data_IF_508742390853
#
_entry.id   IF_508742390853
#
_cell.length_a   1.000
_cell.length_b   1.000
_cell.length_c   1.000
_cell.angle_alpha   90.00
_cell.angle_beta   90.00
_cell.angle_gamma   90.00
#
_symmetry.space_group_name_H-M   'P 1'
#
loop_
_entity.id
_entity.type
_entity.pdbx_description
1 polymer ?
#
# COMPACT_ATOMS: atom_id res chain seq x y z
N UNK A 1 29.32 0.76 -8.20
CA UNK A 1 28.25 0.97 -9.28
C UNK A 1 26.88 0.57 -8.74
N UNK A 2 26.32 1.47 -8.01
CA UNK A 2 25.27 1.53 -7.07
C UNK A 2 23.83 1.25 -7.72
N UNK A 3 23.50 -0.08 -8.02
CA UNK A 3 22.09 -0.32 -8.36
C UNK A 3 21.01 0.45 -7.45
N UNK A 4 20.71 1.56 -7.90
CA UNK A 4 19.43 1.96 -6.94
C UNK A 4 17.89 1.46 -7.13
N UNK A 5 17.65 0.09 -6.32
CA UNK A 5 16.32 -0.51 -6.28
C UNK A 5 15.78 0.70 -5.55
N UNK A 6 14.83 0.79 -6.73
CA UNK A 6 13.94 2.45 -6.30
C UNK A 6 12.86 1.30 -6.01
N UNK A 7 12.89 1.01 -4.97
CA UNK A 7 11.11 0.78 -4.52
C UNK A 7 10.25 0.95 -5.03
N UNK A 8 9.08 0.90 -5.63
CA UNK A 8 7.68 1.00 -6.17
C UNK A 8 7.40 1.73 -4.41
N UNK A 9 6.44 2.89 -5.19
CA UNK A 9 5.19 3.56 -3.94
C UNK A 9 4.12 2.07 -4.35
N UNK A 10 4.63 1.44 -3.28
CA UNK A 10 3.02 0.12 -3.17
C UNK A 10 2.37 1.36 -1.60
N UNK A 11 1.60 2.01 -1.73
CA UNK A 11 0.28 2.06 -1.03
C UNK A 11 -0.04 0.69 -0.91
N UNK A 12 0.17 -0.13 -0.15
CA UNK A 12 -0.34 -1.39 0.42
C UNK A 12 -1.00 -1.19 1.54
N UNK A 13 -2.16 -0.76 1.27
CA UNK A 13 -3.85 -0.53 2.17
C UNK A 13 -3.57 -2.31 2.26
N UNK A 14 -3.05 -3.00 1.24
CA UNK A 14 -2.86 -4.54 1.33
C UNK A 14 -2.20 -5.17 2.73
N UNK A 15 -1.44 -4.71 3.42
CA UNK A 15 -0.43 -5.53 4.70
C UNK A 15 -1.20 -5.47 5.68
N UNK A 16 -2.85 -4.93 5.62
CA UNK A 16 -3.66 -5.38 6.62
C UNK A 16 -4.64 -6.37 6.38
N UNK A 17 -4.48 -6.44 4.99
CA UNK A 17 -5.69 -7.64 4.70
C UNK A 17 -5.17 -8.84 3.99
N UNK A 18 -3.86 -8.96 4.21
CA UNK A 18 -3.01 -9.93 3.30
C UNK A 18 -2.49 -11.10 3.70
N UNK A 19 -2.22 -10.93 5.12
CA UNK A 19 -1.70 -11.96 5.72
C UNK A 19 -2.69 -13.19 6.32
N UNK A 20 -3.05 -13.91 5.04
CA UNK A 20 -3.32 -15.61 5.54
C UNK A 20 -2.70 -16.37 4.37
N UNK A 21 -2.19 -17.20 5.81
CA UNK A 21 -1.13 -18.46 5.23
C UNK A 21 -1.74 -19.56 5.90
N UNK A 22 -2.66 -20.43 5.34
CA UNK A 22 -2.71 -21.97 5.42
C UNK A 22 -3.67 -22.82 6.26
N UNK A 23 -4.74 -23.41 5.93
CA UNK A 23 -5.29 -24.36 7.01
C UNK A 23 -6.96 -24.71 6.65
N UNK A 24 -6.78 -25.69 5.19
CA UNK A 24 -7.83 -26.13 4.82
C UNK A 24 -8.56 -27.11 5.39
N UNK A 25 -9.82 -27.35 5.88
CA UNK A 25 -10.40 -28.21 6.46
C UNK A 25 -11.86 -28.49 5.79
N UNK A 26 -12.01 -29.59 4.91
CA UNK A 26 -13.22 -29.76 4.73
C UNK A 26 -14.24 -30.44 5.26
N UNK A 27 -16.02 -29.77 4.91
CA UNK A 27 -16.91 -29.53 5.56
C UNK A 27 -18.10 -28.97 4.90
N UNK A 28 -18.90 -30.01 3.84
CA UNK A 28 -20.06 -29.65 2.82
C UNK A 28 -20.92 -29.32 3.95
N UNK A 29 -21.23 -27.81 3.54
CA UNK A 29 -22.72 -26.91 4.32
C UNK A 29 -23.28 -26.41 3.53
N UNK A 30 -24.74 -26.48 3.39
CA UNK A 30 -25.39 -25.69 1.82
C UNK A 30 -25.48 -24.53 2.86
N UNK A 31 -24.53 -23.60 2.31
CA UNK A 31 -24.49 -22.49 2.20
C UNK A 31 -25.55 -21.71 2.27
N UNK A 32 -26.14 -21.01 3.04
CA UNK A 32 -27.57 -19.77 2.96
C UNK A 32 -26.91 -18.77 2.19
N UNK A 33 -27.57 -17.93 1.51
CA UNK A 33 -27.11 -16.81 0.47
C UNK A 33 -26.60 -15.65 1.41
N UNK A 34 -25.29 -15.66 1.58
CA UNK A 34 -24.46 -14.81 2.33
C UNK A 34 -24.64 -13.37 1.77
N UNK A 35 -25.54 -12.23 2.25
CA UNK A 35 -25.68 -10.73 1.87
C UNK A 35 -25.19 -10.06 2.51
N UNK A 36 -24.25 -10.27 2.65
CA UNK A 36 -23.06 -8.98 3.88
C UNK A 36 -22.41 -8.23 2.84
N UNK A 37 -22.29 -7.03 2.73
CA UNK A 37 -21.81 -6.34 1.91
C UNK A 37 -19.99 -6.41 1.75
N UNK A 38 -19.75 -6.94 0.60
CA UNK A 38 -18.18 -7.00 0.04
C UNK A 38 -17.86 -5.95 -0.20
N UNK A 39 -16.09 -5.71 -0.20
CA UNK A 39 -15.51 -4.74 -1.28
C UNK A 39 -14.30 -5.87 -1.55
N UNK A 40 -14.24 -5.93 -2.82
CA UNK A 40 -13.08 -6.98 -3.14
C UNK A 40 -12.27 -5.96 -3.87
N UNK A 41 -10.60 -6.54 -3.43
CA UNK A 41 -9.31 -6.69 -3.55
C UNK A 41 -9.18 -7.01 -4.67
N UNK A 42 -8.22 -6.37 -6.14
CA UNK A 42 -8.12 -7.24 -7.05
C UNK A 42 -6.83 -6.57 -7.10
N UNK A 43 -5.28 -7.49 -7.33
CA UNK A 43 -3.82 -6.72 -7.56
C UNK A 43 -3.24 -7.82 -8.53
N UNK A 44 -2.68 -7.57 -9.82
CA UNK A 44 -1.83 -8.21 -9.98
C UNK A 44 -0.54 -7.65 -9.29
N UNK A 45 -0.04 -8.94 -9.62
CA UNK A 45 1.39 -9.59 -8.83
C UNK A 45 2.62 -10.02 -9.46
N UNK A 46 3.39 -9.24 -10.59
CA UNK A 46 4.28 -9.96 -11.43
C UNK A 46 5.47 -10.06 -10.13
N UNK A 47 6.46 -11.28 -10.75
CA UNK A 47 7.52 -11.52 -10.13
C UNK A 47 8.27 -11.93 -11.37
N UNK A 48 9.76 -12.24 -11.03
CA UNK A 48 10.89 -12.91 -11.56
C UNK A 48 10.83 -14.36 -11.76
N UNK A 49 9.49 -14.94 -11.09
CA UNK A 49 9.80 -16.45 -11.77
C UNK A 49 8.38 -16.83 -11.73
N UNK A 50 7.30 -15.89 -11.59
CA UNK A 50 5.69 -16.10 -11.79
C UNK A 50 5.20 -14.70 -11.84
N UNK A 51 4.01 -14.81 -12.42
CA UNK A 51 3.02 -13.94 -12.23
C UNK A 51 1.28 -14.45 -11.60
N UNK A 52 0.70 -13.63 -10.54
CA UNK A 52 -0.74 -13.75 -10.09
C UNK A 52 -1.61 -12.39 -10.32
N UNK A 53 -2.61 -12.74 -10.50
CA UNK A 53 -3.81 -12.26 -9.96
C UNK A 53 -4.70 -12.61 -8.84
N UNK A 54 -3.96 -11.42 -7.72
CA UNK A 54 -4.47 -12.16 -6.35
C UNK A 54 -6.05 -10.93 -6.09
N UNK A 55 -6.75 -12.01 -5.41
CA UNK A 55 -8.06 -11.45 -4.90
C UNK A 55 -8.81 -11.98 -3.77
N UNK A 56 -8.65 -11.11 -3.19
CA UNK A 56 -9.46 -10.97 -1.68
C UNK A 56 -11.13 -9.77 -1.48
N UNK A 57 -11.41 -10.10 -0.42
CA UNK A 57 -12.78 -9.31 0.11
C UNK A 57 -12.45 -9.28 1.00
N UNK A 58 -13.17 -7.48 1.43
CA UNK A 58 -13.33 -7.31 2.89
C UNK A 58 -14.88 -7.55 3.01
N UNK A 59 -15.05 -7.95 4.32
CA UNK A 59 -16.52 -8.33 4.65
C UNK A 59 -17.28 -7.29 5.28
N UNK A 60 -18.08 -6.99 5.46
CA UNK A 60 -18.81 -5.35 6.04
C UNK A 60 -20.02 -6.30 6.86
N UNK A 61 -19.42 -6.33 8.54
CA UNK A 61 -19.96 -6.93 9.30
C UNK A 61 -21.62 -5.82 9.21
N UNK A 62 -22.57 -6.45 10.25
CA UNK A 62 -24.03 -5.46 10.44
C UNK A 62 -23.83 -4.27 11.39
N UNK A 63 -22.44 -3.69 11.90
CA UNK A 63 -22.25 -2.85 12.67
C UNK A 63 -21.66 -1.93 11.92
N UNK A 64 -21.49 -2.37 10.62
CA UNK A 64 -20.48 -1.49 9.47
C UNK A 64 -19.29 -1.05 9.40
N UNK A 65 -18.31 -2.77 10.15
CA UNK A 65 -17.45 -2.79 10.16
C UNK A 65 -16.53 -3.94 9.54
N UNK A 66 -15.52 -3.66 9.09
CA UNK A 66 -14.45 -4.73 8.73
C UNK A 66 -13.41 -4.87 9.83
N UNK A 67 -13.64 -6.03 10.02
CA UNK A 67 -12.55 -6.77 11.05
C UNK A 67 -11.69 -8.09 10.37
N UNK A 68 -10.93 -8.05 10.28
CA UNK A 68 -10.32 -9.18 9.78
C UNK A 68 -10.18 -10.37 10.92
N UNK A 69 -10.67 -11.47 11.29
CA UNK A 69 -11.01 -12.27 12.19
C UNK A 69 -8.84 -12.96 12.51
N UNK A 70 -8.68 -12.86 11.79
CA UNK A 70 -7.25 -13.59 12.05
C UNK A 70 -6.40 -12.24 12.56
N UNK A 71 -7.03 -10.86 12.73
CA UNK A 71 -5.31 -9.99 13.24
C UNK A 71 -6.53 -8.75 13.86
N UNK A 72 -7.87 -9.03 14.40
CA UNK A 72 -8.85 -8.32 15.33
C UNK A 72 -8.46 -8.87 16.50
N UNK A 73 -8.32 -7.71 17.75
CA UNK A 73 -8.27 -8.51 18.86
C UNK A 73 -6.85 -9.20 19.24
N UNK A 74 -5.78 -9.39 18.36
CA UNK A 74 -4.45 -10.12 18.64
C UNK A 74 -3.67 -9.27 19.05
N UNK A 75 -2.39 -9.52 19.32
CA UNK A 75 -1.25 -8.84 20.03
C UNK A 75 -0.64 -8.00 18.65
N UNK A 76 -0.12 -6.84 18.40
CA UNK A 76 0.33 -6.00 17.71
C UNK A 76 1.45 -6.45 16.91
N UNK A 77 2.43 -7.44 17.46
CA UNK A 77 3.03 -8.05 16.35
C UNK A 77 4.46 -6.90 16.05
N UNK A 78 4.78 -5.68 16.45
CA UNK A 78 5.21 -4.84 15.89
C UNK A 78 5.43 -3.52 17.00
N UNK A 79 6.33 -2.84 17.51
CA UNK A 79 6.24 -1.92 17.58
C UNK A 79 5.63 -0.65 17.22
N UNK A 80 4.92 0.65 17.69
CA UNK A 80 4.49 1.72 17.17
C UNK A 80 4.69 2.69 18.51
N UNK A 81 5.51 3.50 17.50
CA UNK A 81 5.59 4.74 18.50
C UNK A 81 5.09 5.95 18.08
N UNK A 82 4.12 6.80 18.97
CA UNK A 82 3.45 7.81 18.71
C UNK A 82 4.47 8.83 19.89
N UNK A 83 3.84 10.18 19.91
CA UNK A 83 4.55 11.26 21.00
C UNK A 83 3.99 10.73 22.31
N UNK A 84 3.20 10.08 22.34
CA UNK A 84 2.59 10.20 23.89
C UNK A 84 2.98 8.90 24.18
N UNK A 85 3.30 7.94 23.73
CA UNK A 85 2.60 6.61 23.94
C UNK A 85 3.66 5.31 22.91
N UNK A 86 4.49 4.63 23.28
CA UNK A 86 4.94 3.59 22.92
C UNK A 86 4.35 2.15 23.32
N UNK A 87 3.42 1.96 21.98
CA UNK A 87 3.38 0.49 21.86
C UNK A 87 4.19 -0.73 21.42
N UNK A 88 3.71 -1.28 22.62
CA UNK A 88 4.48 -2.37 22.53
C UNK A 88 3.99 -4.07 21.52
N UNK A 89 4.80 -4.72 21.21
CA UNK A 89 4.43 -5.72 20.38
C UNK A 89 3.35 -6.62 20.90
N UNK A 90 3.32 -7.02 22.52
CA UNK A 90 2.67 -7.78 23.11
C UNK A 90 1.23 -6.94 23.19
N UNK A 91 0.88 -5.75 23.03
CA UNK A 91 -0.28 -4.71 22.97
C UNK A 91 -1.36 -5.46 22.42
N UNK A 92 -2.26 -5.08 22.64
CA UNK A 92 -3.71 -5.67 21.85
C UNK A 92 -4.06 -4.84 20.96
N UNK A 93 -4.36 -4.69 19.76
CA UNK A 93 -4.57 -3.82 18.94
C UNK A 93 -6.11 -4.86 18.29
N UNK A 94 -6.93 -3.17 18.10
CA UNK A 94 -8.29 -3.67 17.80
C UNK A 94 -8.30 -3.95 16.25
N UNK A 95 -7.41 -3.43 15.50
CA UNK A 95 -7.12 -3.46 13.61
C UNK A 95 -8.83 -3.84 13.46
N UNK A 96 -9.76 -2.75 13.66
CA UNK A 96 -11.09 -2.65 12.92
C UNK A 96 -10.82 -1.06 12.02
N UNK A 97 -11.85 -1.55 11.10
CA UNK A 97 -12.31 0.05 9.94
C UNK A 97 -13.54 -0.30 10.21
N UNK A 98 -14.26 1.32 10.57
CA UNK A 98 -15.49 1.70 11.01
C UNK A 98 -16.12 2.06 9.29
N UNK A 99 -16.84 1.58 8.58
CA UNK A 99 -17.37 1.63 6.90
C UNK A 99 -18.53 2.99 7.62
N UNK A 100 -18.21 4.16 7.94
CA UNK A 100 -18.82 5.32 7.85
C UNK A 100 -20.14 5.76 6.66
N UNK A 101 -19.44 5.88 5.40
CA UNK A 101 -20.27 5.13 4.02
C UNK A 101 -19.77 4.28 3.40
N UNK A 102 -20.19 4.19 1.84
CA UNK A 102 -19.68 4.20 0.55
C UNK A 102 -18.08 4.43 0.20
N UNK A 103 -17.63 5.75 0.97
CA UNK A 103 -16.62 6.74 0.33
C UNK A 103 -15.75 6.92 1.64
N UNK A 104 -16.41 6.58 2.61
CA UNK A 104 -15.66 7.37 3.89
C UNK A 104 -15.52 6.44 4.50
N UNK A 105 -14.25 5.91 4.91
CA UNK A 105 -13.89 5.05 6.27
C UNK A 105 -13.17 5.80 7.03
N UNK A 106 -12.65 4.89 8.32
CA UNK A 106 -11.93 5.21 9.79
C UNK A 106 -11.21 4.07 9.95
N UNK A 107 -9.95 3.56 9.28
CA UNK A 107 -9.04 2.59 10.40
C UNK A 107 -8.72 3.10 11.50
N UNK A 108 -8.53 1.86 12.40
CA UNK A 108 -8.23 1.95 13.46
C UNK A 108 -7.57 1.12 13.77
N UNK A 109 -6.13 1.47 14.19
CA UNK A 109 -4.52 0.35 15.06
C UNK A 109 -4.46 0.08 15.86
N UNK A 110 -4.59 1.14 17.14
CA UNK A 110 -4.41 0.99 18.41
C UNK A 110 -4.82 2.07 19.46
N UNK A 111 -5.28 2.31 20.36
CA UNK A 111 -5.96 3.28 21.02
C UNK A 111 -6.49 4.57 20.21
N UNK A 112 -5.53 5.64 20.08
CA UNK A 112 -6.03 6.98 19.60
C UNK A 112 -5.27 7.15 18.01
N UNK A 113 -4.23 5.75 17.75
CA UNK A 113 -3.79 5.35 16.52
C UNK A 113 -4.67 5.33 15.32
N UNK A 114 -5.38 6.18 14.74
CA UNK A 114 -6.18 6.19 13.49
C UNK A 114 -5.84 6.90 11.83
N UNK A 115 -6.79 6.30 10.95
CA UNK A 115 -6.79 6.56 9.70
C UNK A 115 -7.82 7.11 8.95
N UNK A 116 -7.98 8.16 8.38
CA UNK A 116 -9.34 8.49 7.74
C UNK A 116 -9.05 8.05 6.47
N UNK A 117 -10.14 7.17 5.56
CA UNK A 117 -10.05 6.78 3.92
C UNK A 117 -11.07 7.56 3.56
N UNK A 118 -10.34 8.55 2.39
CA UNK A 118 -11.76 8.81 1.60
C UNK A 118 -11.21 8.02 0.31
N UNK A 119 -12.80 7.81 -0.44
CA UNK A 119 -12.63 7.03 -1.78
C UNK A 119 -14.20 8.04 -2.74
N UNK A 120 -14.16 7.83 -3.96
CA UNK A 120 -15.15 8.23 -4.82
C UNK A 120 -15.11 7.01 -5.38
N UNK A 121 -16.74 6.64 -5.81
CA UNK A 121 -17.73 5.63 -6.52
C UNK A 121 -17.22 6.16 -7.93
N UNK A 122 -17.11 4.87 -8.32
CA UNK A 122 -16.63 5.15 -10.03
C UNK A 122 -17.51 4.09 -11.09
N UNK A 123 -18.59 4.79 -11.61
CA UNK A 123 -19.88 3.52 -12.73
C UNK A 123 -18.17 2.63 -13.47
N UNK A 124 -18.56 1.45 -13.53
CA UNK A 124 -17.43 0.67 -14.64
C UNK A 124 -18.71 0.15 -15.38
N UNK A 125 -19.90 0.58 -16.07
CA UNK A 125 -20.93 0.05 -16.66
C UNK A 125 -20.35 0.57 -18.18
N UNK A 126 -20.16 -0.82 -18.83
CA UNK A 126 -19.33 -0.50 -20.35
C UNK A 126 -18.14 -0.42 -20.55
N UNK A 127 -17.50 0.10 -19.34
CA UNK A 127 -15.89 -0.08 -19.19
C UNK A 127 -15.09 -1.10 -19.02
N UNK A 128 -13.56 -1.23 -19.84
CA UNK A 128 -13.34 -2.20 -20.50
C UNK A 128 -12.38 -2.86 -19.07
N UNK A 129 -12.69 -4.27 -19.24
CA UNK A 129 -12.26 -5.42 -17.71
C UNK A 129 -10.54 -4.72 -17.67
N UNK A 130 -9.87 -5.24 -18.71
CA UNK A 130 -8.59 -5.27 -18.46
C UNK A 130 -7.87 -3.57 -18.27
N UNK A 131 -8.48 -3.01 -18.43
CA UNK A 131 -7.70 -1.67 -18.64
C UNK A 131 -8.22 -0.50 -17.16
N UNK A 132 -9.15 -1.12 -16.45
CA UNK A 132 -9.74 -1.08 -15.33
C UNK A 132 -8.64 -1.74 -14.15
N UNK A 133 -8.57 -2.72 -14.30
CA UNK A 133 -7.82 -3.93 -13.43
C UNK A 133 -6.38 -3.39 -13.79
N UNK A 134 -5.96 -3.19 -14.85
CA UNK A 134 -4.20 -3.09 -15.26
C UNK A 134 -4.28 -2.01 -15.94
N UNK A 135 -4.55 -0.92 -15.57
CA UNK A 135 -4.89 0.41 -16.13
C UNK A 135 -3.43 0.86 -16.60
N UNK A 136 -3.09 0.88 -17.75
CA UNK A 136 -1.97 1.48 -19.12
C UNK A 136 -1.02 0.02 -19.40
N UNK A 137 -1.72 -0.85 -18.92
CA UNK A 137 -0.85 -2.18 -19.49
C UNK A 137 -0.87 -2.34 -20.83
N UNK A 138 -2.07 -2.00 -21.50
CA UNK A 138 -2.38 -2.48 -22.93
C UNK A 138 -1.47 -0.91 -24.08
N UNK A 139 -1.14 -0.21 -23.13
CA UNK A 139 -0.21 0.65 -24.05
C UNK A 139 1.30 0.46 -23.58
N UNK A 140 1.45 0.13 -22.21
CA UNK A 140 2.96 0.18 -22.28
C UNK A 140 3.89 -1.00 -21.77
N UNK A 141 2.44 -2.17 -22.26
CA UNK A 141 2.85 -3.56 -22.59
C UNK A 141 3.57 -3.99 -21.26
N UNK A 142 3.98 -5.59 -20.90
CA UNK A 142 4.24 -5.71 -19.76
C UNK A 142 6.21 -5.83 -19.96
N UNK A 143 6.71 -6.02 -18.68
CA UNK A 143 7.85 -5.65 -18.02
C UNK A 143 8.85 -6.60 -19.15
N UNK A 144 9.54 -7.11 -19.82
CA UNK A 144 10.29 -8.14 -20.00
C UNK A 144 10.82 -8.91 -18.95
N UNK A 145 11.11 -8.40 -17.83
CA UNK A 145 12.04 -8.92 -16.60
C UNK A 145 11.18 -9.61 -15.97
N UNK A 146 9.98 -9.28 -15.72
CA UNK A 146 9.00 -10.57 -14.83
C UNK A 146 8.47 -11.43 -16.02
N UNK A 147 8.01 -12.84 -15.27
CA UNK A 147 6.82 -13.68 -15.88
C UNK A 147 5.50 -12.63 -15.99
N UNK A 148 5.28 -12.77 -17.48
CA UNK A 148 3.88 -12.26 -17.96
C UNK A 148 2.67 -13.04 -18.42
N UNK A 149 2.57 -14.52 -17.86
CA UNK A 149 1.43 -15.17 -18.51
C UNK A 149 0.76 -14.89 -17.97
N UNK A 150 -0.05 -14.51 -16.63
CA UNK A 150 -1.40 -14.71 -16.67
C UNK A 150 -1.73 -12.67 -17.26
N UNK A 151 -1.02 -11.75 -16.85
CA UNK A 151 -0.96 -10.64 -17.39
C UNK A 151 -1.47 -10.58 -19.07
N UNK A 152 -0.54 -10.91 -19.81
CA UNK A 152 -0.59 -11.26 -21.15
C UNK A 152 -2.07 -12.29 -21.20
N UNK A 153 -1.94 -13.39 -21.02
CA UNK A 153 -3.74 -13.92 -21.40
C UNK A 153 -4.59 -13.27 -20.54
N UNK A 154 -4.77 -12.43 -19.87
CA UNK A 154 -5.73 -11.36 -19.48
C UNK A 154 -5.93 -10.09 -21.20
N UNK A 155 -4.47 -9.84 -20.81
CA UNK A 155 -5.14 -9.33 -22.30
C UNK A 155 -5.29 -9.68 -23.46
N UNK A 156 -4.90 -10.91 -24.14
CA UNK A 156 -4.96 -11.38 -25.05
C UNK A 156 -6.48 -12.00 -25.22
N UNK A 157 -6.89 -12.81 -24.13
CA UNK A 157 -8.24 -13.54 -24.17
C UNK A 157 -8.99 -13.06 -23.65
N UNK A 158 -9.38 -11.89 -22.93
CA UNK A 158 -10.55 -11.04 -22.15
C UNK A 158 -9.77 -9.36 -22.50
N UNK A 159 -9.19 -9.01 -23.05
CA UNK A 159 -9.01 -7.96 -23.04
C UNK A 159 -10.22 -6.38 -24.18
N UNK A 160 -11.37 -7.47 -24.35
CA UNK A 160 -12.05 -6.73 -24.91
C UNK A 160 -13.39 -7.30 -24.58
N UNK A 161 -13.36 -7.55 -23.18
CA UNK A 161 -14.55 -7.46 -22.22
C UNK A 161 -14.62 -6.52 -21.43
N UNK A 162 -16.13 -6.01 -21.21
CA UNK A 162 -16.31 -4.87 -20.42
C UNK A 162 -17.17 -5.52 -19.38
N UNK A 163 -17.60 -4.29 -17.97
CA UNK A 163 -18.26 -4.66 -16.83
C UNK A 163 -20.04 -4.56 -17.41
N UNK A 164 -20.59 -5.38 -16.84
CA UNK A 164 -22.16 -5.29 -16.68
C UNK A 164 -22.32 -4.49 -16.18
N UNK A 165 -23.86 -3.91 -15.77
CA UNK A 165 -25.02 -3.11 -15.67
C UNK A 165 -24.58 -3.66 -14.07
N UNK A 166 -24.33 -2.74 -13.39
CA UNK A 166 -24.23 -2.12 -11.53
C UNK A 166 -23.00 -2.27 -11.15
N UNK A 167 -22.25 -2.49 -12.44
CA UNK A 167 -20.92 -2.53 -11.82
C UNK A 167 -19.68 -1.27 -10.96
N UNK A 168 -19.20 -1.25 -10.18
CA UNK A 168 -18.80 0.13 -9.68
C UNK A 168 -17.45 -0.24 -9.00
N UNK A 169 -16.56 0.71 -8.96
CA UNK A 169 -15.56 0.44 -8.17
C UNK A 169 -15.11 1.79 -7.37
N UNK A 170 -14.35 1.72 -6.19
CA UNK A 170 -13.95 2.71 -5.25
C UNK A 170 -12.37 3.04 -5.76
N UNK A 171 -12.23 4.64 -5.70
CA UNK A 171 -10.78 5.02 -5.90
C UNK A 171 -10.04 5.69 -4.67
N UNK A 172 -9.44 5.60 -4.05
CA UNK A 172 -8.68 6.33 -2.67
C UNK A 172 -8.68 7.90 -3.78
N UNK A 173 -9.16 8.56 -2.90
CA UNK A 173 -9.01 10.55 -2.94
C UNK A 173 -8.41 10.58 -2.44
N UNK A 174 -8.30 10.34 -0.51
CA UNK A 174 -7.23 10.46 -0.01
C UNK A 174 -7.18 9.61 1.57
N UNK A 175 -6.52 9.93 2.37
CA UNK A 175 -5.84 9.10 3.71
C UNK A 175 -5.08 10.23 4.46
N UNK A 176 -5.68 10.37 5.39
CA UNK A 176 -4.84 10.64 6.51
C UNK A 176 -4.87 10.71 7.90
N UNK A 177 -3.89 10.07 8.82
CA UNK A 177 -3.55 9.74 9.73
C UNK A 177 -3.70 11.38 10.83
N UNK A 178 -4.74 10.62 11.96
CA UNK A 178 -5.02 11.67 13.09
C UNK A 178 -3.04 12.64 13.46
N UNK A 179 -2.81 11.51 14.06
CA UNK A 179 -1.32 11.63 14.55
C UNK A 179 -0.06 10.69 13.86
N UNK A 180 1.21 11.63 13.70
CA UNK A 180 2.22 10.58 13.52
C UNK A 180 3.19 9.63 14.33
N UNK A 181 3.26 8.72 13.43
CA UNK A 181 3.72 7.57 14.38
C UNK A 181 4.92 6.96 13.68
N UNK A 182 5.66 6.13 14.44
CA UNK A 182 6.64 5.24 13.48
C UNK A 182 6.35 3.90 14.22
N UNK A 183 6.58 2.52 13.17
CA UNK A 183 6.42 1.43 13.44
C UNK A 183 8.00 0.69 12.67
N UNK A 184 7.96 -0.31 14.25
CA UNK A 184 9.32 -1.09 13.61
C UNK A 184 9.27 -2.51 14.84
N UNK A 185 9.90 -3.28 13.82
CA UNK A 185 9.61 -4.82 14.49
C UNK A 185 10.64 -4.95 15.61
N UNK A 186 11.98 -4.49 15.93
CA UNK A 186 12.47 -4.55 16.86
C UNK A 186 13.74 -6.31 17.15
N UNK A 187 13.17 -6.74 15.60
CA UNK A 187 14.13 -7.45 14.94
C UNK A 187 15.36 -7.31 14.72
N UNK A 188 16.42 -8.31 14.77
CA UNK A 188 17.57 -8.16 13.99
C UNK A 188 17.85 -8.02 12.70
N UNK A 189 16.84 -8.49 11.56
CA UNK A 189 16.60 -8.17 10.25
C UNK A 189 16.72 -6.81 9.62
N UNK A 190 16.09 -6.11 10.88
CA UNK A 190 15.92 -4.45 10.77
C UNK A 190 17.27 -3.79 11.23
N UNK A 191 17.79 -4.14 11.92
CA UNK A 191 19.03 -3.22 12.21
C UNK A 191 19.66 -2.79 11.15
N UNK A 192 19.93 -1.79 11.16
CA UNK A 192 20.31 -0.42 10.22
C UNK A 192 21.75 -0.93 10.66
N UNK A 193 22.59 -1.36 9.30
CA UNK A 193 24.24 -1.68 9.49
C UNK A 193 25.07 -1.34 8.19
N UNK A 194 25.91 -0.83 8.67
CA UNK A 194 27.00 -0.13 7.52
C UNK A 194 28.44 -1.25 7.44
N UNK A 195 28.59 -1.63 6.53
CA UNK A 195 29.75 -2.47 6.20
C UNK A 195 29.74 -3.52 7.43
N UNK A 196 28.44 -3.97 7.16
CA UNK A 196 28.40 -5.21 8.20
C UNK A 196 28.12 -5.19 9.61
N UNK A 197 28.84 -4.23 10.45
CA UNK A 197 28.59 -3.67 11.72
C UNK A 197 27.02 -2.92 11.72
N UNK A 198 26.53 -2.82 12.97
CA UNK A 198 25.60 -2.08 13.74
C UNK A 198 26.13 -0.50 13.40
N UNK A 199 25.24 0.27 12.80
CA UNK A 199 25.58 1.60 12.50
C UNK A 199 24.82 2.91 13.44
N UNK A 200 25.63 3.32 14.01
CA UNK A 200 25.26 4.17 15.30
C UNK A 200 24.61 5.13 14.74
N UNK A 201 22.79 5.64 16.15
CA UNK A 201 21.86 6.57 15.66
C UNK A 201 22.45 7.51 15.35
N UNK A 202 23.33 8.06 15.91
CA UNK A 202 23.85 9.53 15.64
C UNK A 202 24.33 9.75 14.67
N UNK A 203 25.20 8.79 13.40
CA UNK A 203 25.82 8.65 12.51
C UNK A 203 24.57 8.73 11.03
N UNK A 204 23.78 7.95 11.64
CA UNK A 204 22.56 7.55 10.83
C UNK A 204 21.94 9.02 10.55
N UNK A 205 21.63 9.56 11.56
CA UNK A 205 20.64 10.95 11.92
C UNK A 205 21.88 11.84 11.31
N UNK A 206 22.78 12.66 11.27
CA UNK A 206 23.82 12.97 10.88
C UNK A 206 23.81 12.67 9.08
N UNK A 207 23.77 11.59 8.89
CA UNK A 207 23.59 10.96 7.30
C UNK A 207 21.96 11.98 6.55
N UNK A 208 21.08 11.34 7.22
CA UNK A 208 19.76 12.04 6.46
C UNK A 208 20.15 13.59 7.21
N UNK A 209 20.69 14.04 7.57
CA UNK A 209 20.36 15.60 7.96
C UNK A 209 21.37 16.35 6.15
N UNK A 210 22.42 15.62 6.74
CA UNK A 210 23.21 16.29 5.50
C UNK A 210 22.13 15.19 3.67
N UNK A 211 21.72 14.34 3.68
CA UNK A 211 21.02 14.21 2.36
C UNK A 211 19.93 15.17 2.06
N UNK A 212 19.95 16.11 2.78
CA UNK A 212 18.50 16.69 2.21
C UNK A 212 18.90 17.95 0.98
N UNK A 213 20.06 18.27 1.23
CA UNK A 213 21.17 19.41 -0.07
C UNK A 213 21.14 18.67 -0.84
N UNK A 214 21.55 17.31 -0.94
CA UNK A 214 21.53 16.02 -2.67
C UNK A 214 20.01 16.14 -3.30
N UNK A 215 18.74 16.20 -2.03
CA UNK A 215 17.92 15.72 -2.66
C UNK A 215 16.66 16.87 -3.35
N UNK A 216 17.02 17.70 -2.47
CA UNK A 216 16.36 19.14 -3.02
C UNK A 216 17.20 19.90 -4.03
N UNK A 217 17.47 19.40 -4.79
CA UNK A 217 18.31 19.92 -6.63
C UNK A 217 16.99 19.84 -6.91
N UNK A 218 15.92 19.38 -7.14
CA UNK A 218 15.01 19.50 -8.06
C UNK A 218 13.54 20.24 -7.57
N UNK A 219 13.30 21.36 -7.93
CA UNK A 219 12.40 22.24 -7.27
C UNK A 219 10.82 21.33 -7.06
N UNK A 220 10.34 20.46 -7.92
CA UNK A 220 8.79 19.97 -8.10
C UNK A 220 8.95 19.24 -6.67
N UNK A 221 9.60 18.43 -6.23
CA UNK A 221 9.35 17.62 -4.71
C UNK A 221 10.63 18.06 -3.80
N UNK A 222 9.51 18.53 -2.53
CA UNK A 222 10.48 19.05 -1.78
C UNK A 222 10.43 17.99 -0.33
N UNK A 223 11.87 18.09 -0.17
CA UNK A 223 12.30 16.54 1.18
C UNK A 223 12.67 17.64 2.48
N UNK A 224 11.90 17.40 3.29
CA UNK A 224 12.75 17.72 4.61
C UNK A 224 13.33 16.54 6.11
N UNK A 225 14.09 17.05 6.33
CA UNK A 225 14.59 16.25 7.58
C UNK A 225 14.01 16.63 8.83
N UNK A 226 13.73 15.80 9.64
CA UNK A 226 13.23 16.05 11.01
C UNK A 226 13.97 14.73 12.12
N UNK A 227 14.06 15.13 13.24
CA UNK A 227 14.56 14.03 14.00
C UNK A 227 14.11 14.74 15.45
N UNK A 228 14.03 14.00 16.24
CA UNK A 228 14.04 13.84 17.49
C UNK A 228 13.26 12.87 18.75
N UNK A 229 12.91 12.81 19.91
CA UNK A 229 12.79 11.69 21.07
C UNK A 229 11.38 12.20 21.12
N UNK A 230 10.05 10.75 21.07
CA UNK A 230 9.48 10.75 21.60
C UNK A 230 9.60 9.21 22.31
N UNK A 231 8.74 9.25 23.62
CA UNK A 231 8.55 8.21 25.21
C UNK A 231 10.33 7.86 25.09
N UNK A 232 11.44 8.96 25.27
CA UNK A 232 12.72 8.58 24.94
C UNK A 232 13.09 7.88 24.05
N UNK A 233 12.49 7.17 22.91
CA UNK A 233 13.05 6.91 21.89
C UNK A 233 13.73 7.98 20.76
N UNK A 234 15.09 7.63 20.62
CA UNK A 234 15.30 8.82 19.52
C UNK A 234 14.97 8.30 18.02
N UNK A 235 14.17 9.19 17.08
CA UNK A 235 13.91 8.81 15.60
C UNK A 235 14.22 9.95 14.86
N UNK A 236 14.30 9.31 13.66
CA UNK A 236 14.93 10.51 12.61
C UNK A 236 13.75 10.18 11.25
N UNK A 237 13.37 10.99 10.48
CA UNK A 237 13.01 10.45 8.81
C UNK A 237 13.33 12.29 7.92
N UNK A 238 13.60 11.31 6.96
CA UNK A 238 13.48 11.90 5.61
C UNK A 238 12.37 12.23 4.99
N UNK A 239 11.75 13.08 4.67
CA UNK A 239 10.17 12.60 3.96
C UNK A 239 9.40 13.75 3.18
N UNK A 240 8.60 13.76 2.00
CA UNK A 240 7.87 14.69 0.80
C UNK A 240 7.23 15.55 1.86
N UNK A 241 7.33 16.91 1.80
CA UNK A 241 6.36 17.95 2.71
C UNK A 241 5.03 17.90 1.65
N UNK A 242 5.13 17.52 0.88
CA UNK A 242 3.67 17.63 0.22
C UNK A 242 2.72 16.08 0.64
N UNK A 243 2.99 15.15 0.51
CA UNK A 243 2.54 13.82 0.74
C UNK A 243 2.52 13.24 2.03
N UNK A 244 3.80 13.39 2.77
CA UNK A 244 4.30 13.18 4.21
C UNK A 244 5.01 11.63 3.66
N UNK A 245 5.11 11.38 2.14
CA UNK A 245 5.91 10.01 1.81
C UNK A 245 7.35 10.30 2.41
N UNK A 246 7.87 9.08 2.70
CA UNK A 246 9.34 9.14 3.03
C UNK A 246 10.41 8.55 1.94
N UNK A 247 11.49 9.28 1.93
CA UNK A 247 12.96 9.18 1.12
C UNK A 247 13.25 7.39 1.57
N UNK A 248 13.43 6.58 0.92
CA UNK A 248 13.63 5.47 0.85
C UNK A 248 14.95 5.23 2.01
N UNK A 249 14.54 4.10 2.78
CA UNK A 249 15.94 4.04 3.64
C UNK A 249 16.12 5.21 4.70
N UNK A 250 15.52 6.21 4.96
CA UNK A 250 15.82 7.06 5.80
C UNK A 250 15.06 6.99 6.85
N UNK A 251 13.73 6.70 7.33
CA UNK A 251 13.09 6.48 8.43
C UNK A 251 13.87 5.46 9.70
N UNK A 252 14.49 5.80 10.96
CA UNK A 252 15.30 5.55 11.90
C UNK A 252 14.46 5.52 13.33
N UNK A 253 14.67 4.57 14.12
CA UNK A 253 14.96 4.42 15.60
C UNK A 253 15.77 4.10 16.07
N UNK A 254 15.87 4.31 17.51
CA UNK A 254 17.04 3.97 18.37
C UNK A 254 16.15 3.27 19.47
N UNK A 255 16.43 2.12 19.75
CA UNK A 255 15.76 1.20 21.05
C UNK A 255 16.77 0.32 21.04
N UNK A 256 16.73 0.45 22.68
CA UNK A 256 17.76 -0.80 23.45
C UNK A 256 19.00 -0.73 23.02
N UNK A 257 19.70 0.49 22.37
CA UNK A 257 20.82 1.17 21.86
C UNK A 257 21.14 0.54 20.85
N UNK A 258 20.23 0.12 20.12
CA UNK A 258 20.10 -0.54 18.37
C UNK A 258 19.19 0.32 17.37
N UNK A 259 19.66 0.70 16.29
CA UNK A 259 19.53 1.67 15.11
C UNK A 259 18.79 0.76 14.65
N UNK A 260 17.66 0.84 14.51
CA UNK A 260 16.17 -0.38 13.69
C UNK A 260 15.46 0.62 12.52
N UNK A 261 15.50 -0.21 11.43
CA UNK A 261 14.49 0.71 10.35
C UNK A 261 13.17 0.83 10.85
N UNK A 262 12.67 2.18 10.15
CA UNK A 262 11.31 2.20 10.81
C UNK A 262 10.33 2.19 9.58
N UNK A 263 9.36 2.31 9.77
CA UNK A 263 8.54 3.53 9.06
C UNK A 263 7.60 4.13 9.45
N UNK A 264 7.81 5.39 9.04
CA UNK A 264 7.26 6.67 9.11
C UNK A 264 5.66 6.90 8.88
N UNK A 265 4.99 7.14 9.12
CA UNK A 265 3.40 7.50 8.96
C UNK A 265 3.15 8.81 9.17
N UNK A 266 2.94 9.78 8.39
CA UNK A 266 2.56 11.26 8.52
C UNK A 266 1.07 11.39 8.89
N UNK A 267 0.96 12.54 9.26
CA UNK A 267 -0.17 13.15 9.63
C UNK A 267 -0.29 13.85 8.12
N UNK A 268 0.26 14.06 7.90
CA UNK A 268 0.07 14.65 6.34
C UNK A 268 -0.91 14.53 5.47
N UNK A 269 -1.64 14.28 5.11
CA UNK A 269 -2.83 14.17 4.22
C UNK A 269 -2.24 13.81 2.53
N UNK A 270 -1.89 12.62 2.28
CA UNK A 270 -2.07 11.96 1.11
C UNK A 270 -3.20 12.34 0.45
N UNK A 271 -2.95 12.92 -0.81
CA UNK A 271 -4.22 13.06 -1.79
C UNK A 271 -3.62 12.47 -3.39
N UNK A 272 -4.92 11.54 -4.35
CA UNK A 272 -3.92 11.08 -5.72
C UNK A 272 -3.94 12.65 -6.46
N UNK A 273 -4.59 13.66 -6.08
CA UNK A 273 -4.44 14.68 -6.72
C UNK A 273 -3.13 15.26 -6.67
N UNK A 274 -2.18 15.23 -5.53
CA UNK A 274 -0.51 15.74 -5.34
C UNK A 274 -0.18 14.42 -6.23
N UNK A 275 -0.10 13.93 -5.48
CA UNK A 275 0.47 12.20 -5.85
C UNK A 275 0.74 12.69 -8.22
N UNK A 276 -0.82 12.83 -8.45
CA UNK A 276 -0.37 12.90 -9.66
C UNK A 276 0.33 14.03 -10.43
N UNK A 277 0.09 15.02 -9.58
CA UNK A 277 0.77 16.29 -10.28
C UNK A 277 2.34 15.91 -10.32
N UNK A 278 2.96 15.24 -8.82
CA UNK A 278 4.23 14.88 -8.90
C UNK A 278 5.12 14.23 -9.69
N UNK A 279 3.96 12.58 -9.70
CA UNK A 279 4.59 11.55 -10.83
C UNK A 279 4.39 12.47 -12.47
N UNK A 280 3.91 13.69 -12.86
CA UNK A 280 3.80 14.00 -14.00
C UNK A 280 5.21 15.13 -13.78
N UNK A 281 5.40 15.94 -12.97
CA UNK A 281 6.82 16.43 -12.98
C UNK A 281 8.09 15.48 -13.20
N UNK A 282 7.80 14.65 -11.79
CA UNK A 282 8.52 13.56 -12.58
C UNK A 282 8.84 13.23 -13.39
N UNK A 283 8.08 12.84 -14.36
CA UNK A 283 8.08 12.75 -15.95
C UNK A 283 8.66 13.79 -16.80
N UNK A 284 8.98 14.61 -16.52
CA UNK A 284 9.63 15.46 -16.93
C UNK A 284 11.44 15.61 -17.27
N UNK A 285 11.84 14.68 -16.19
CA UNK A 285 13.08 14.69 -16.07
C UNK A 285 13.77 14.05 -17.34
N UNK A 286 14.40 14.94 -17.95
CA UNK A 286 15.24 14.18 -19.60
C UNK A 286 15.93 12.62 -19.19
N UNK A 287 16.57 12.78 -18.04
CA UNK A 287 17.31 11.83 -17.69
C UNK A 287 17.20 10.69 -16.78
N UNK A 288 15.66 10.11 -17.01
CA UNK A 288 14.81 9.04 -16.53
C UNK A 288 15.19 7.89 -17.48
N UNK A 289 16.34 6.79 -17.09
CA UNK A 289 15.81 5.67 -18.01
C UNK A 289 14.83 5.06 -18.17
N UNK A 290 13.98 4.33 -19.36
CA UNK A 290 12.96 4.20 -20.19
C UNK A 290 12.27 3.02 -18.59
N UNK A 291 12.86 2.24 -18.81
CA UNK A 291 12.15 1.21 -17.30
C UNK A 291 11.56 2.21 -16.02
N UNK A 292 12.35 3.25 -15.47
CA UNK A 292 11.93 4.29 -14.64
C UNK A 292 10.96 5.41 -14.94
N UNK A 293 10.70 5.43 -16.28
CA UNK A 293 9.63 6.55 -17.09
C UNK A 293 7.99 5.11 -17.06
N UNK A 294 8.59 3.83 -17.69
CA UNK A 294 7.56 3.42 -18.11
C UNK A 294 6.85 3.03 -16.30
N UNK A 295 7.26 2.96 -14.94
CA UNK A 295 7.14 2.81 -13.95
C UNK A 295 5.90 4.08 -13.45
N UNK A 296 6.89 5.04 -13.82
CA UNK A 296 5.88 6.23 -13.50
C UNK A 296 4.49 6.39 -14.30
N UNK A 297 4.86 6.11 -15.35
CA UNK A 297 3.69 5.92 -16.54
C UNK A 297 2.45 4.66 -15.96
N UNK A 298 2.93 3.95 -15.43
CA UNK A 298 2.11 2.65 -15.33
C UNK A 298 1.33 2.96 -13.47
N UNK A 299 2.19 3.83 -12.50
CA UNK A 299 1.80 4.17 -11.38
C UNK A 299 0.58 5.31 -11.90
N UNK A 300 0.93 6.63 -12.80
CA UNK A 300 0.32 7.69 -12.91
C UNK A 300 -1.25 6.95 -13.57
N UNK A 301 -1.03 6.22 -14.69
CA UNK A 301 -2.18 5.26 -14.84
C UNK A 301 -2.86 5.09 -13.54
N UNK A 302 -2.35 4.16 -13.01
CA UNK A 302 -2.94 3.80 -11.44
C UNK A 302 -3.60 4.59 -10.63
N UNK A 303 -2.87 6.09 -10.47
CA UNK A 303 -3.95 6.86 -9.84
C UNK A 303 -4.49 7.35 -10.30
N UNK A 304 -4.91 7.72 -12.00
CA UNK A 304 -5.92 8.44 -12.75
C UNK A 304 -6.99 7.14 -12.99
N UNK A 305 -7.15 5.86 -13.18
CA UNK A 305 -8.28 5.66 -13.73
C UNK A 305 -7.95 4.05 -13.33
N UNK A 306 -7.11 3.37 -12.47
CA UNK A 306 -6.91 2.01 -11.41
C UNK A 306 -8.70 2.49 -10.12
N UNK A 307 -8.38 1.43 -9.80
CA UNK A 307 -9.57 1.26 -8.42
C UNK A 307 -8.79 0.33 -6.98
N UNK A 308 -8.90 0.62 -6.05
CA UNK A 308 -8.58 0.18 -5.11
C UNK A 308 -9.42 -1.39 -4.73
N UNK A 309 -10.96 -1.20 -4.77
CA UNK A 309 -11.73 -1.92 -4.61
C UNK A 309 -12.68 -2.11 -6.04
N UNK A 310 -13.63 -3.11 -5.82
CA UNK A 310 -14.24 -3.48 -6.53
C UNK A 310 -15.57 -3.82 -5.97
N UNK A 311 -17.42 -3.55 -6.59
CA UNK A 311 -18.42 -4.26 -5.88
C UNK A 311 -18.29 -5.66 -6.17
N UNK A 312 -19.80 -5.73 -5.37
CA UNK A 312 -19.58 -8.05 -5.60
C UNK A 312 -19.56 -7.32 -7.61
N UNK A 313 -20.67 -7.04 -7.94
CA UNK A 313 -20.99 -7.18 -9.58
C UNK A 313 -19.66 -7.19 -10.69
N UNK A 314 -18.64 -5.78 -10.15
CA UNK A 314 -17.39 -5.91 -11.19
C UNK A 314 -16.43 -6.37 -10.64
N UNK A 315 -16.38 -7.20 -9.26
CA UNK A 315 -15.98 -8.42 -9.03
C UNK A 315 -16.12 -9.66 -9.76
N UNK A 316 -17.44 -10.25 -9.95
CA UNK A 316 -18.09 -10.92 -10.46
C UNK A 316 -17.89 -11.16 -11.68
N UNK A 317 -17.51 -10.07 -12.87
CA UNK A 317 -17.12 -9.92 -13.94
C UNK A 317 -15.77 -10.60 -14.49
N UNK A 318 -14.96 -9.96 -13.12
CA UNK A 318 -13.35 -9.85 -13.34
C UNK A 318 -12.97 -11.65 -12.68
N UNK A 319 -13.67 -12.34 -11.96
CA UNK A 319 -13.26 -13.64 -11.38
C UNK A 319 -13.98 -14.60 -11.98
N UNK A 320 -14.90 -14.17 -13.37
CA UNK A 320 -15.13 -14.85 -14.31
C UNK A 320 -14.68 -15.30 -15.43
N UNK A 321 -13.61 -14.84 -15.82
CA UNK A 321 -11.99 -15.66 -16.09
C UNK A 321 -11.74 -16.72 -15.60
N UNK A 322 -12.01 -17.86 -15.59
CA UNK A 322 -11.91 -19.38 -14.81
C UNK A 322 -10.11 -19.72 -15.08
N UNK A 323 -9.78 -19.41 -16.42
CA UNK A 323 -8.64 -19.83 -17.03
C UNK A 323 -7.37 -18.18 -16.19
N UNK A 324 -7.51 -17.37 -16.08
CA UNK A 324 -6.70 -16.49 -15.19
C UNK A 324 -6.30 -17.51 -13.53
N UNK A 325 -5.18 -17.88 -13.66
CA UNK A 325 -4.81 -18.60 -12.21
C UNK A 325 -4.90 -17.71 -11.43
N UNK A 326 -6.46 -17.48 -10.47
CA UNK A 326 -6.67 -16.91 -9.37
C UNK A 326 -5.95 -16.99 -8.35
N UNK A 327 -5.20 -16.36 -7.64
CA UNK A 327 -4.86 -16.78 -6.04
C UNK A 327 -5.75 -16.21 -5.21
N UNK A 328 -6.70 -16.97 -4.27
CA UNK A 328 -8.15 -16.13 -3.18
C UNK A 328 -7.75 -16.24 -1.75
N UNK A 329 -7.51 -15.12 -1.40
CA UNK A 329 -6.95 -14.69 -0.72
C UNK A 329 -8.72 -14.19 0.64
N UNK A 330 -8.93 -14.89 1.36
CA UNK A 330 -10.24 -14.70 2.07
C UNK A 330 -9.91 -13.91 3.85
#
# INVERSE_FOLDING_TARGET
MNKKILTGLSLSIASILLTACGGGGGGGSTAQPDNSLRYWHIQYNPTTTADKIDIGYSKVSADNKISNQLSNNLPLGTFILTESKLYKPTDIANRVIDVNSLTDWTSHIIGDVKSHIKYEQVDLTGKNIFDTVLPGYRSLGFDSKYVKTNGQKFLDQHGKTIFPQGSACFRLISRKNDQEYFSFTGLDTDLIKKDGALYPFSDFDQANKALIDSINIEPAVQYRYTSGTWQDVPWTVVYETALGVTYVNTPAVQYQNKTYKAEYNSAIEYTNTIAIKQLEERLKNPDLGADKVRSLKLSLAGLQTGCDMYNEDAAKAIYSFQDLDWTKHE
#
